data_IF_673766876635
#
_entry.id   IF_673766876635
#
_cell.length_a   1.000
_cell.length_b   1.000
_cell.length_c   1.000
_cell.angle_alpha   90.00
_cell.angle_beta   90.00
_cell.angle_gamma   90.00
#
_symmetry.space_group_name_H-M   'P 1'
#
loop_
_entity.id
_entity.type
_entity.pdbx_description
1 polymer ?
#
# COMPACT_ATOMS: atom_id res chain seq x y z
N UNK A 1 -21.35 -19.21 25.49
CA UNK A 1 -19.73 -19.15 25.69
C UNK A 1 -19.41 -20.28 25.49
N UNK A 2 -18.82 -21.34 24.65
CA UNK A 2 -18.02 -22.22 24.14
C UNK A 2 -17.09 -22.27 25.52
N UNK A 3 -16.43 -22.68 26.33
CA UNK A 3 -15.61 -22.92 27.11
C UNK A 3 -13.93 -24.10 26.13
N UNK A 4 -13.19 -23.15 26.20
CA UNK A 4 -12.08 -23.28 25.37
C UNK A 4 -11.42 -24.51 26.03
N UNK A 5 -11.43 -26.03 25.24
CA UNK A 5 -10.82 -26.68 25.95
C UNK A 5 -9.14 -26.06 26.26
N UNK A 6 -8.70 -26.48 27.61
CA UNK A 6 -7.08 -26.78 27.48
C UNK A 6 -6.40 -27.27 27.13
N UNK A 7 -5.45 -27.00 26.14
CA UNK A 7 -4.48 -27.65 25.44
C UNK A 7 -3.46 -28.58 26.25
N UNK A 8 -3.24 -30.11 26.67
CA UNK A 8 -2.28 -30.23 27.64
C UNK A 8 -0.94 -29.48 27.15
N UNK A 9 -0.35 -28.74 27.82
CA UNK A 9 0.70 -28.13 27.84
C UNK A 9 2.22 -28.95 28.83
N UNK A 10 2.01 -30.11 28.96
CA UNK A 10 3.21 -31.04 29.90
C UNK A 10 3.86 -31.05 29.43
N UNK A 11 3.99 -31.45 28.39
CA UNK A 11 5.19 -31.90 27.38
C UNK A 11 5.77 -30.52 27.18
N UNK A 12 5.56 -29.36 26.67
CA UNK A 12 6.00 -27.93 26.56
C UNK A 12 6.76 -27.45 27.60
N UNK A 13 6.36 -28.06 28.88
CA UNK A 13 6.73 -27.57 29.97
C UNK A 13 8.14 -28.37 30.57
N UNK A 14 7.73 -29.73 30.36
CA UNK A 14 8.78 -30.45 30.79
C UNK A 14 9.84 -30.13 29.81
N UNK A 15 10.13 -29.84 28.57
CA UNK A 15 10.99 -29.58 27.37
C UNK A 15 11.87 -28.16 28.17
N UNK A 16 10.95 -27.38 28.53
CA UNK A 16 11.31 -26.16 29.00
C UNK A 16 11.92 -25.96 30.46
N UNK A 17 11.70 -26.43 31.56
CA UNK A 17 12.35 -27.00 32.59
C UNK A 17 13.11 -27.53 32.38
N UNK A 18 13.63 -28.63 31.43
CA UNK A 18 14.82 -29.54 30.77
C UNK A 18 16.40 -28.45 30.40
N UNK A 19 15.53 -27.54 29.94
CA UNK A 19 16.29 -26.52 28.83
C UNK A 19 16.08 -25.10 29.82
N UNK A 20 15.96 -25.29 30.99
CA UNK A 20 16.30 -24.21 32.15
C UNK A 20 15.70 -23.18 31.72
N UNK A 21 14.54 -22.61 30.71
CA UNK A 21 14.48 -21.70 30.31
C UNK A 21 13.14 -20.63 31.19
N UNK A 22 13.81 -19.51 31.58
CA UNK A 22 13.68 -18.37 32.80
C UNK A 22 12.82 -17.34 32.17
N UNK A 23 13.81 -16.72 31.14
CA UNK A 23 13.83 -15.69 30.77
C UNK A 23 12.76 -15.31 29.48
N UNK A 24 12.95 -14.25 28.75
CA UNK A 24 12.78 -14.23 27.46
C UNK A 24 13.29 -14.35 26.71
N UNK A 25 15.05 -14.37 26.71
CA UNK A 25 16.09 -14.59 26.10
C UNK A 25 15.98 -16.06 25.72
N UNK A 26 15.63 -16.56 27.05
CA UNK A 26 15.87 -18.21 27.05
C UNK A 26 14.40 -19.00 25.99
N UNK A 27 13.70 -18.07 26.03
CA UNK A 27 12.46 -18.68 25.57
C UNK A 27 12.63 -18.11 24.22
N UNK A 28 12.96 -17.13 23.29
CA UNK A 28 13.73 -16.94 22.18
C UNK A 28 15.10 -17.90 21.61
N UNK A 29 15.86 -18.21 22.41
CA UNK A 29 16.85 -19.21 22.29
C UNK A 29 16.12 -20.61 22.30
N UNK A 30 15.53 -20.93 22.89
CA UNK A 30 14.60 -22.50 22.82
C UNK A 30 13.50 -22.11 21.56
N UNK A 31 13.00 -21.10 21.56
CA UNK A 31 12.13 -21.48 19.87
C UNK A 31 13.12 -21.55 19.07
N UNK A 32 13.60 -21.06 18.76
CA UNK A 32 15.34 -20.95 17.56
C UNK A 32 15.49 -22.36 17.60
N UNK A 33 15.75 -23.01 18.72
CA UNK A 33 16.47 -24.23 18.51
C UNK A 33 15.47 -25.52 18.29
N UNK A 34 14.17 -25.13 18.72
CA UNK A 34 13.50 -26.16 18.44
C UNK A 34 12.74 -25.97 16.64
N UNK A 35 13.17 -24.38 16.34
CA UNK A 35 12.66 -24.41 15.05
C UNK A 35 14.09 -25.13 13.89
N UNK A 36 15.01 -24.97 14.28
CA UNK A 36 16.29 -25.98 13.78
C UNK A 36 15.61 -27.12 13.74
N UNK A 37 15.69 -27.60 14.63
CA UNK A 37 15.41 -29.14 15.04
C UNK A 37 14.10 -29.62 14.24
N UNK A 38 13.05 -28.75 14.39
CA UNK A 38 11.82 -29.36 13.28
C UNK A 38 12.40 -29.13 11.97
N UNK A 39 12.84 -28.31 11.21
CA UNK A 39 13.22 -27.93 9.83
C UNK A 39 14.69 -29.17 9.24
N UNK A 40 15.10 -29.95 10.56
CA UNK A 40 15.99 -30.87 10.29
C UNK A 40 15.34 -32.16 10.16
N UNK A 41 14.08 -32.53 11.19
CA UNK A 41 13.68 -33.77 11.17
C UNK A 41 12.82 -33.48 10.12
N UNK A 42 12.18 -32.34 9.59
CA UNK A 42 11.87 -32.86 8.42
C UNK A 42 12.22 -32.50 7.15
N UNK A 43 13.51 -31.84 6.95
CA UNK A 43 15.01 -32.66 6.04
C UNK A 43 14.94 -34.40 5.59
N UNK A 44 15.43 -34.89 7.03
CA UNK A 44 15.53 -36.14 6.89
C UNK A 44 14.36 -37.07 6.72
N UNK A 45 13.40 -36.11 7.03
CA UNK A 45 11.77 -37.03 6.32
C UNK A 45 11.81 -37.35 5.26
N UNK A 46 12.19 -36.00 4.26
CA UNK A 46 12.06 -36.05 3.09
C UNK A 46 13.31 -36.26 2.11
N UNK A 47 14.02 -36.65 2.31
CA UNK A 47 15.71 -37.94 2.12
C UNK A 47 15.03 -39.19 2.21
N UNK A 48 14.11 -39.34 3.71
CA UNK A 48 13.55 -41.00 3.59
C UNK A 48 12.70 -41.22 2.73
N UNK A 49 11.67 -40.20 1.94
CA UNK A 49 10.98 -40.70 1.12
C UNK A 49 11.49 -40.57 -0.13
N UNK A 50 12.42 -39.88 -0.38
CA UNK A 50 13.07 -39.84 -2.09
C UNK A 50 14.08 -41.24 -1.80
N UNK A 51 14.47 -41.84 -1.09
CA UNK A 51 15.16 -42.94 -0.80
C UNK A 51 14.65 -43.95 -0.74
N UNK A 52 13.38 -44.29 -0.17
CA UNK A 52 12.36 -44.80 0.16
C UNK A 52 12.79 -46.01 1.36
N UNK A 53 13.63 -45.72 2.28
CA UNK A 53 14.00 -46.40 3.32
C UNK A 53 14.69 -46.04 4.61
N UNK A 54 14.23 -46.28 5.76
CA UNK A 54 14.47 -44.98 7.24
C UNK A 54 15.94 -45.31 7.70
N UNK A 55 16.63 -44.30 8.24
CA UNK A 55 17.96 -43.82 8.24
C UNK A 55 18.68 -45.52 8.99
N UNK A 56 18.41 -46.22 9.39
CA UNK A 56 18.75 -47.72 10.30
C UNK A 56 18.45 -49.24 9.38
N UNK A 57 17.27 -48.68 8.10
CA UNK A 57 16.24 -50.03 8.12
C UNK A 57 16.96 -50.54 6.71
N UNK A 58 18.63 -50.90 6.54
CA UNK A 58 18.94 -51.58 5.18
C UNK A 58 18.40 -52.73 5.14
N UNK A 59 17.91 -53.11 5.47
CA UNK A 59 17.12 -54.35 4.98
C UNK A 59 16.25 -54.29 3.76
N UNK A 60 15.45 -53.01 3.88
CA UNK A 60 14.37 -53.05 3.27
C UNK A 60 14.65 -51.74 2.06
N UNK A 61 16.04 -51.13 1.93
CA UNK A 61 16.50 -50.58 1.11
C UNK A 61 16.46 -51.05 -0.39
N UNK A 62 15.70 -50.65 -1.32
CA UNK A 62 15.16 -50.96 -2.82
C UNK A 62 15.73 -49.98 -3.77
N UNK A 63 16.75 -49.38 -3.19
CA UNK A 63 17.69 -47.87 -4.08
C UNK A 63 19.19 -48.36 -4.14
N UNK A 64 19.83 -48.18 -5.11
CA UNK A 64 21.28 -47.85 -4.92
C UNK A 64 22.08 -46.75 -4.78
N UNK A 65 21.14 -45.51 -4.56
CA UNK A 65 21.40 -44.64 -3.86
C UNK A 65 21.39 -44.63 -2.08
N UNK A 66 22.45 -43.87 -1.66
CA UNK A 66 22.79 -43.74 -0.02
C UNK A 66 23.13 -42.72 0.70
N UNK A 67 22.60 -42.80 2.14
CA UNK A 67 22.88 -41.71 2.54
C UNK A 67 23.96 -41.51 2.91
N UNK A 68 24.25 -39.90 2.70
CA UNK A 68 25.98 -39.51 2.54
C UNK A 68 26.34 -38.68 3.28
N UNK A 69 25.66 -38.62 4.89
CA UNK A 69 25.85 -37.52 5.74
C UNK A 69 25.34 -36.19 5.91
N UNK A 70 25.54 -35.31 6.61
CA UNK A 70 24.91 -34.11 6.30
C UNK A 70 26.09 -32.90 6.00
N UNK A 71 25.93 -31.97 5.32
CA UNK A 71 26.09 -30.66 5.33
C UNK A 71 26.04 -29.07 6.36
N UNK A 72 26.34 -28.96 6.77
CA UNK A 72 25.67 -27.43 7.63
C UNK A 72 25.78 -26.70 6.80
N UNK A 73 24.32 -26.00 7.42
CA UNK A 73 24.09 -24.72 6.45
C UNK A 73 23.32 -23.39 7.57
N UNK A 74 23.69 -22.63 7.11
CA UNK A 74 23.24 -21.49 7.73
C UNK A 74 22.15 -20.95 7.47
N UNK A 75 21.12 -20.44 8.38
CA UNK A 75 20.06 -19.77 7.30
C UNK A 75 19.47 -18.80 8.34
N UNK A 76 19.17 -18.07 8.06
CA UNK A 76 18.52 -17.27 8.41
C UNK A 76 16.95 -17.18 8.72
N UNK A 77 16.04 -17.42 9.80
CA UNK A 77 15.02 -17.32 10.25
C UNK A 77 14.59 -16.20 10.73
N UNK A 78 13.02 -16.06 11.26
CA UNK A 78 12.59 -15.19 11.89
C UNK A 78 12.97 -14.71 13.37
N UNK A 79 14.00 -15.65 13.89
CA UNK A 79 14.64 -15.19 15.14
C UNK A 79 16.30 -15.18 14.84
N UNK A 80 16.08 -14.93 14.06
CA UNK A 80 17.73 -14.88 13.27
C UNK A 80 18.43 -15.78 13.21
N UNK A 81 19.78 -16.03 12.76
CA UNK A 81 20.26 -17.03 11.77
C UNK A 81 20.77 -17.98 12.99
N UNK A 82 20.48 -19.10 12.10
CA UNK A 82 20.35 -20.55 12.74
C UNK A 82 21.46 -21.55 11.98
N UNK A 83 22.03 -22.52 12.50
CA UNK A 83 22.67 -23.39 11.70
C UNK A 83 21.77 -24.84 11.52
N UNK A 84 22.01 -25.21 10.51
CA UNK A 84 20.72 -26.45 10.11
C UNK A 84 21.94 -27.73 9.52
N UNK A 85 21.21 -29.27 9.59
CA UNK A 85 22.20 -30.03 9.24
C UNK A 85 21.61 -30.27 7.91
N UNK A 86 21.68 -30.53 6.30
CA UNK A 86 20.73 -30.71 5.77
C UNK A 86 21.93 -32.14 5.06
N UNK A 87 20.90 -33.09 5.36
CA UNK A 87 21.31 -34.35 4.89
C UNK A 87 21.64 -34.39 3.24
N UNK A 88 22.47 -35.33 3.22
CA UNK A 88 22.90 -35.47 1.40
C UNK A 88 22.73 -37.22 1.20
N UNK A 89 22.68 -37.37 -0.06
CA UNK A 89 22.65 -38.66 -0.63
C UNK A 89 23.95 -38.97 -1.07
N UNK A 90 23.98 -40.27 -1.82
CA UNK A 90 25.62 -40.00 -1.95
C UNK A 90 25.65 -40.20 -3.64
N UNK A 91 24.90 -39.90 -4.55
CA UNK A 91 24.36 -39.95 -5.84
C UNK A 91 24.57 -38.27 -6.16
N UNK A 92 24.08 -37.66 -4.71
CA UNK A 92 23.97 -36.24 -5.17
C UNK A 92 22.89 -35.63 -6.18
N UNK A 93 21.74 -36.68 -5.96
CA UNK A 93 20.85 -36.38 -6.98
C UNK A 93 19.40 -36.11 -6.17
N UNK A 94 19.54 -35.90 -4.71
CA UNK A 94 18.59 -35.56 -3.73
C UNK A 94 18.79 -33.95 -3.71
N UNK A 95 17.91 -33.24 -4.22
CA UNK A 95 17.41 -31.62 -4.26
C UNK A 95 16.42 -31.18 -2.80
N UNK A 96 16.62 -31.14 -1.54
CA UNK A 96 15.97 -30.48 -0.73
C UNK A 96 14.76 -29.40 -1.40
N UNK A 97 13.21 -29.46 -1.33
CA UNK A 97 12.19 -28.71 -1.53
C UNK A 97 11.95 -28.27 -0.01
N UNK A 98 12.29 -28.04 1.05
CA UNK A 98 12.23 -27.95 1.89
C UNK A 98 13.34 -26.69 2.17
N UNK A 99 14.32 -26.72 1.82
CA UNK A 99 15.71 -25.65 1.88
C UNK A 99 16.12 -25.94 1.12
N UNK A 100 16.07 -25.11 -0.09
CA UNK A 100 16.54 -25.27 -1.50
C UNK A 100 17.97 -24.96 -1.37
N UNK A 101 19.06 -25.32 -2.37
CA UNK A 101 20.59 -25.61 -2.44
C UNK A 101 20.88 -24.23 -2.31
N UNK A 102 20.37 -22.87 -2.64
CA UNK A 102 21.06 -21.62 -2.47
C UNK A 102 19.78 -20.67 -1.64
N UNK A 103 19.13 -21.47 -0.77
CA UNK A 103 18.27 -20.59 -0.14
C UNK A 103 18.90 -20.62 1.50
N UNK A 104 19.24 -19.51 1.35
CA UNK A 104 19.59 -18.94 2.86
C UNK A 104 19.06 -18.07 4.13
N UNK A 105 17.75 -18.45 3.32
CA UNK A 105 16.51 -17.26 4.13
C UNK A 105 14.81 -18.29 4.19
N UNK A 106 14.72 -18.51 5.26
CA UNK A 106 13.34 -19.46 6.04
C UNK A 106 12.54 -18.91 6.65
N UNK A 107 12.64 -17.04 6.50
CA UNK A 107 12.02 -16.31 7.36
C UNK A 107 11.07 -15.85 6.38
N UNK A 108 9.88 -15.36 6.41
CA UNK A 108 9.17 -14.55 5.49
C UNK A 108 9.67 -12.56 5.76
N UNK A 109 10.64 -12.68 5.36
CA UNK A 109 11.70 -11.54 5.34
C UNK A 109 10.99 -10.49 4.70
N UNK A 110 10.79 -11.16 3.00
CA UNK A 110 10.24 -10.60 1.84
C UNK A 110 8.78 -9.95 2.26
N UNK A 111 8.12 -10.63 2.81
CA UNK A 111 6.61 -10.22 3.34
C UNK A 111 6.59 -9.10 4.24
N UNK A 112 7.65 -9.35 5.28
CA UNK A 112 7.28 -8.46 6.30
C UNK A 112 8.08 -7.07 6.05
N UNK A 113 9.22 -7.05 5.01
CA UNK A 113 9.74 -5.88 4.29
C UNK A 113 8.59 -5.01 3.56
N UNK A 114 8.13 -6.02 2.79
CA UNK A 114 6.87 -5.50 1.67
C UNK A 114 5.99 -5.03 2.97
N UNK A 115 5.21 -5.51 3.75
CA UNK A 115 4.38 -5.27 4.82
C UNK A 115 4.57 -3.54 5.69
N UNK A 116 5.88 -3.30 6.04
CA UNK A 116 6.31 -2.72 6.45
C UNK A 116 6.27 -1.44 5.48
N UNK A 117 6.77 -1.29 4.20
CA UNK A 117 6.92 -0.78 2.97
C UNK A 117 5.51 0.00 2.51
N UNK A 118 4.86 -0.93 2.80
CA UNK A 118 3.47 -0.40 2.51
C UNK A 118 2.45 0.37 3.36
N UNK A 119 2.95 0.08 4.81
CA UNK A 119 3.00 1.10 5.79
C UNK A 119 2.86 2.36 5.59
N UNK A 120 4.39 2.57 4.62
CA UNK A 120 5.10 3.92 4.01
C UNK A 120 6.15 3.93 5.43
N UNK A 121 6.94 3.04 5.83
CA UNK A 121 8.17 3.32 6.56
C UNK A 121 8.95 2.80 5.22
N UNK A 122 10.62 4.12 5.94
CA UNK A 122 11.42 4.26 4.94
C UNK A 122 12.27 3.25 4.70
N UNK A 123 12.98 2.91 3.46
CA UNK A 123 13.53 1.82 4.06
C UNK A 123 14.80 1.70 4.53
N UNK A 124 15.52 2.89 5.12
CA UNK A 124 16.63 3.28 6.57
C UNK A 124 15.53 2.43 7.97
N UNK A 125 14.21 3.08 7.95
CA UNK A 125 13.80 2.31 9.18
C UNK A 125 12.94 1.58 9.05
N UNK A 126 13.21 0.32 7.74
CA UNK A 126 12.88 -1.23 7.68
C UNK A 126 14.17 -1.83 8.27
N UNK A 127 15.47 -1.55 7.85
CA UNK A 127 16.20 -2.10 7.90
C UNK A 127 16.74 -1.93 9.70
N UNK A 128 16.31 -0.69 9.90
CA UNK A 128 16.45 -0.66 11.73
C UNK A 128 15.17 -1.48 12.44
N UNK A 129 14.28 -0.99 11.97
CA UNK A 129 13.36 -2.50 12.51
C UNK A 129 13.31 -3.53 12.51
N UNK A 130 14.18 -4.61 11.31
CA UNK A 130 14.46 -5.66 11.24
C UNK A 130 15.29 -6.06 11.83
N UNK A 131 16.32 -5.40 12.39
CA UNK A 131 17.30 -5.40 12.90
C UNK A 131 16.81 -5.62 14.37
N UNK A 132 16.11 -4.49 15.18
CA UNK A 132 15.52 -4.39 15.79
C UNK A 132 14.84 -5.44 16.76
N UNK A 133 13.58 -5.93 15.88
CA UNK A 133 12.79 -6.39 16.42
C UNK A 133 12.61 -8.28 15.62
N UNK A 134 13.70 -8.14 14.85
CA UNK A 134 13.52 -9.99 14.20
C UNK A 134 15.40 -10.78 14.54
N UNK A 135 16.04 -9.17 14.46
CA UNK A 135 17.97 -9.65 14.99
C UNK A 135 18.32 -10.01 13.52
N UNK A 136 17.44 -9.78 12.47
CA UNK A 136 17.75 -9.63 10.83
C UNK A 136 18.23 -8.67 10.12
N UNK A 137 19.53 -8.62 9.89
CA UNK A 137 20.81 -7.69 9.04
C UNK A 137 20.54 -7.60 7.58
N UNK A 138 19.38 -6.50 7.29
CA UNK A 138 18.93 -6.53 5.98
C UNK A 138 19.59 -5.36 5.51
N UNK A 139 19.92 -5.16 3.98
CA UNK A 139 20.76 -3.78 3.97
C UNK A 139 19.81 -3.42 2.71
N UNK A 140 20.42 -1.95 2.54
CA UNK A 140 19.27 -0.91 2.15
C UNK A 140 18.91 -1.51 1.18
N UNK A 141 19.79 -2.27 0.31
CA UNK A 141 20.33 -2.48 -1.31
C UNK A 141 18.84 -4.15 -1.47
N UNK A 142 18.91 -4.90 -0.13
CA UNK A 142 17.99 -5.78 -0.51
C UNK A 142 16.85 -5.67 -0.06
N UNK A 143 16.25 -3.77 0.81
CA UNK A 143 15.33 -3.59 0.92
C UNK A 143 14.41 -3.16 -0.39
N UNK A 144 15.69 -2.47 -1.12
CA UNK A 144 15.52 -1.76 -2.57
C UNK A 144 14.80 -2.69 -3.77
N UNK A 145 16.07 -4.39 -3.50
CA UNK A 145 15.56 -5.43 -4.95
C UNK A 145 14.29 -6.18 -3.99
N UNK A 146 13.58 -6.23 -3.27
CA UNK A 146 12.48 -6.74 -2.64
C UNK A 146 11.19 -5.51 -2.71
N UNK A 147 11.71 -4.41 -2.40
CA UNK A 147 10.34 -3.43 -3.22
C UNK A 147 10.43 -3.43 -4.62
N UNK A 148 11.65 -3.28 -5.39
CA UNK A 148 11.32 -3.90 -7.17
C UNK A 148 10.61 -4.62 -7.08
N UNK A 149 10.14 -6.04 -6.61
CA UNK A 149 9.41 -7.29 -7.16
C UNK A 149 8.07 -6.38 -7.11
N UNK A 150 8.18 -5.42 -6.07
CA UNK A 150 6.49 -4.76 -6.49
C UNK A 150 6.06 -3.76 -7.67
N UNK A 151 7.29 -3.71 -8.52
CA UNK A 151 7.00 -2.80 -9.61
C UNK A 151 6.24 -3.33 -10.86
N UNK A 152 6.11 -4.82 -11.33
CA UNK A 152 5.05 -5.90 -12.13
C UNK A 152 3.66 -5.64 -11.76
N UNK A 153 4.06 -5.69 -10.42
CA UNK A 153 2.51 -5.93 -9.88
C UNK A 153 1.47 -4.60 -9.71
N UNK A 154 2.39 -3.40 -9.78
CA UNK A 154 1.63 -2.48 -10.06
C UNK A 154 1.65 -1.69 -11.12
N UNK A 155 2.33 -2.06 -12.04
CA UNK A 155 1.80 -1.99 -13.72
C UNK A 155 0.90 -2.87 -13.86
N UNK A 156 0.54 -3.92 -13.46
CA UNK A 156 -0.92 -4.78 -13.61
C UNK A 156 -1.66 -4.37 -13.29
N UNK A 157 -1.72 -3.65 -12.04
CA UNK A 157 -3.15 -2.80 -10.86
C UNK A 157 -3.44 -1.50 -12.11
N UNK A 158 -1.97 -1.01 -12.15
CA UNK A 158 -2.61 0.19 -12.90
C UNK A 158 -3.02 0.29 -14.52
N UNK A 159 -2.49 -1.16 -15.20
CA UNK A 159 -3.08 -1.44 -16.46
C UNK A 159 -4.17 -1.88 -16.33
N UNK A 160 -5.16 -2.60 -15.55
CA UNK A 160 -6.09 -3.21 -15.13
C UNK A 160 -7.07 -2.57 -16.01
N UNK A 161 -7.89 -3.69 -16.61
CA UNK A 161 -9.58 -3.03 -17.12
C UNK A 161 -10.27 -2.51 -16.11
N UNK A 162 -11.30 -1.53 -16.42
CA UNK A 162 -12.09 -0.49 -15.41
C UNK A 162 -13.58 -0.72 -16.18
N UNK A 163 -14.29 -0.09 -15.45
CA UNK A 163 -15.86 -0.45 -15.16
C UNK A 163 -16.00 0.87 -16.71
N UNK A 164 -16.81 0.13 -17.36
CA UNK A 164 -17.25 1.02 -18.33
C UNK A 164 -17.99 2.52 -18.09
N UNK A 165 -18.73 2.35 -16.74
CA UNK A 165 -19.78 3.93 -16.43
C UNK A 165 -19.07 4.15 -14.64
N UNK A 166 -18.89 5.36 -14.31
CA UNK A 166 -18.67 5.41 -13.30
C UNK A 166 -19.83 6.94 -12.83
N UNK A 167 -20.31 6.52 -11.43
CA UNK A 167 -21.60 7.62 -11.12
C UNK A 167 -20.44 8.82 -10.83
N UNK A 168 -19.38 8.57 -10.28
CA UNK A 168 -18.36 9.57 -10.05
C UNK A 168 -17.02 9.50 -9.77
N UNK A 169 -16.19 10.28 -10.44
CA UNK A 169 -14.70 10.21 -10.72
C UNK A 169 -14.03 11.51 -9.72
N UNK A 170 -13.72 10.90 -8.76
CA UNK A 170 -12.69 12.46 -8.14
C UNK A 170 -11.39 12.77 -8.74
N UNK A 171 -10.66 13.28 -9.27
CA UNK A 171 -9.38 14.09 -9.95
C UNK A 171 -8.75 14.86 -9.06
N UNK A 172 -8.25 14.33 -7.94
CA UNK A 172 -6.79 15.17 -7.15
C UNK A 172 -4.92 14.75 -7.02
N UNK A 173 -4.44 15.43 -6.95
CA UNK A 173 -3.09 15.67 -7.00
C UNK A 173 -2.86 16.35 -5.67
N UNK A 174 -1.95 15.09 -5.06
CA UNK A 174 -1.03 15.44 -3.74
C UNK A 174 0.34 15.72 -4.53
N UNK A 175 0.76 17.04 -3.78
CA UNK A 175 1.90 17.42 -3.89
C UNK A 175 3.52 17.02 -2.62
N UNK A 176 4.50 16.63 -3.24
CA UNK A 176 4.94 16.58 -1.77
C UNK A 176 6.92 16.78 -2.71
N UNK A 177 7.68 16.90 -1.87
CA UNK A 177 8.83 16.95 -2.09
C UNK A 177 10.00 15.92 -2.44
N UNK A 178 10.59 15.31 -3.26
CA UNK A 178 12.08 14.53 -3.11
C UNK A 178 12.95 14.96 -3.69
N UNK A 179 13.96 14.19 -3.11
CA UNK A 179 15.24 14.70 -3.29
C UNK A 179 16.22 13.77 -4.40
N UNK A 180 16.35 14.36 -5.58
CA UNK A 180 16.61 13.33 -6.72
C UNK A 180 18.07 14.15 -7.00
N UNK A 181 18.72 12.93 -7.12
CA UNK A 181 20.16 13.61 -7.48
C UNK A 181 21.10 14.86 -6.46
N UNK A 182 20.62 14.69 -5.28
CA UNK A 182 20.86 15.92 -3.96
C UNK A 182 20.12 16.91 -4.34
N UNK A 183 18.97 17.15 -4.95
CA UNK A 183 18.61 18.23 -5.54
C UNK A 183 16.58 17.98 -4.93
N UNK A 184 16.61 19.03 -3.99
CA UNK A 184 15.13 18.87 -3.46
C UNK A 184 14.30 19.23 -4.94
N UNK A 185 13.13 18.50 -5.56
CA UNK A 185 12.21 18.84 -6.52
C UNK A 185 11.02 18.56 -5.92
N UNK A 186 9.83 19.73 -6.31
CA UNK A 186 8.66 19.15 -6.44
C UNK A 186 8.24 18.13 -7.02
N UNK A 187 6.77 17.25 -6.97
CA UNK A 187 6.54 15.99 -7.46
C UNK A 187 4.42 16.02 -7.48
N UNK A 188 3.93 15.94 -8.30
CA UNK A 188 2.68 15.85 -7.75
C UNK A 188 2.67 14.15 -8.10
N UNK A 189 1.27 13.38 -7.22
CA UNK A 189 0.53 12.44 -7.48
C UNK A 189 -0.70 12.29 -8.12
N UNK A 190 -1.29 11.83 -8.99
CA UNK A 190 -2.31 12.17 -9.63
C UNK A 190 -2.97 11.06 -9.51
N UNK A 191 -4.23 10.95 -8.44
CA UNK A 191 -4.79 10.17 -7.91
C UNK A 191 -6.61 10.04 -8.56
N UNK A 192 -6.77 9.37 -9.28
CA UNK A 192 -8.19 9.39 -10.08
C UNK A 192 -9.07 7.73 -8.91
N UNK A 193 -10.01 8.53 -8.11
CA UNK A 193 -10.86 7.24 -7.52
C UNK A 193 -12.28 7.48 -7.84
N UNK A 194 -12.68 6.19 -8.45
CA UNK A 194 -14.30 6.01 -9.11
C UNK A 194 -15.10 5.46 -7.84
N UNK A 195 -16.63 6.13 -7.98
CA UNK A 195 -17.31 5.08 -7.47
C UNK A 195 -17.97 5.10 -8.21
N UNK A 196 -18.48 3.64 -8.62
CA UNK A 196 -19.38 3.08 -9.37
C UNK A 196 -20.62 2.59 -9.35
N UNK A 197 -21.57 2.73 -10.23
CA UNK A 197 -23.33 2.79 -9.96
C UNK A 197 -24.00 2.00 -8.86
N UNK A 198 -23.29 1.09 -8.38
CA UNK A 198 -23.16 0.15 -7.12
C UNK A 198 -23.42 0.94 -5.71
N UNK A 199 -22.25 2.18 -6.12
CA UNK A 199 -21.33 3.28 -5.00
C UNK A 199 -20.47 2.64 -4.02
N UNK A 200 -19.84 1.43 -4.74
CA UNK A 200 -18.28 1.31 -4.45
C UNK A 200 -17.15 1.82 -5.20
N UNK A 201 -16.40 2.35 -4.14
CA UNK A 201 -14.73 3.02 -4.09
C UNK A 201 -14.11 2.22 -4.87
N UNK A 202 -13.35 2.61 -5.71
CA UNK A 202 -11.73 2.07 -6.44
C UNK A 202 -11.30 2.95 -7.10
N UNK A 203 -9.65 2.57 -6.53
CA UNK A 203 -8.07 3.44 -7.17
C UNK A 203 -8.51 3.42 -8.38
N UNK A 204 -8.71 4.06 -9.18
CA UNK A 204 -8.44 4.06 -10.87
C UNK A 204 -7.17 4.13 -11.07
N UNK A 205 -6.37 4.65 -10.62
CA UNK A 205 -4.88 4.65 -10.52
C UNK A 205 -4.31 5.72 -10.00
N UNK A 206 -2.89 6.24 -10.46
CA UNK A 206 -2.01 7.03 -9.11
C UNK A 206 -1.09 7.21 -10.50
N UNK A 207 -0.55 8.08 -10.57
CA UNK A 207 0.48 8.93 -11.60
C UNK A 207 1.01 9.82 -11.48
N UNK A 208 2.73 9.82 -11.04
CA UNK A 208 3.79 10.76 -10.96
C UNK A 208 3.44 11.80 -11.86
N UNK A 209 4.14 12.74 -11.81
CA UNK A 209 4.50 13.60 -12.90
C UNK A 209 5.18 15.25 -12.00
N UNK A 210 6.11 15.54 -13.05
CA UNK A 210 6.58 16.75 -12.07
C UNK A 210 5.26 18.43 -11.91
N UNK A 211 4.71 18.58 -12.64
CA UNK A 211 3.69 19.62 -12.39
C UNK A 211 2.20 19.58 -12.94
N UNK A 212 1.49 19.88 -11.97
CA UNK A 212 0.11 19.77 -12.54
C UNK A 212 -0.42 20.82 -13.95
N UNK A 213 -0.88 20.27 -14.43
CA UNK A 213 -1.53 20.87 -15.79
C UNK A 213 -2.49 20.29 -16.62
N UNK A 214 -3.65 20.62 -16.98
CA UNK A 214 -4.91 20.46 -18.06
C UNK A 214 -4.62 19.28 -18.92
N UNK A 215 -2.84 19.53 -19.71
CA UNK A 215 -2.95 18.47 -20.45
C UNK A 215 -2.24 17.22 -19.57
N UNK A 216 -1.51 16.96 -18.72
CA UNK A 216 -1.39 15.86 -18.02
C UNK A 216 -2.97 15.39 -17.85
N UNK A 217 -3.83 16.12 -16.88
CA UNK A 217 -5.32 15.54 -16.85
C UNK A 217 -5.86 14.92 -18.10
N UNK A 218 -6.04 15.68 -18.92
CA UNK A 218 -6.56 14.58 -20.07
C UNK A 218 -5.65 13.43 -20.45
N UNK A 219 -4.28 13.80 -20.36
CA UNK A 219 -3.48 12.31 -20.73
C UNK A 219 -4.06 10.83 -19.62
N UNK A 220 -4.20 11.31 -18.51
CA UNK A 220 -4.95 10.48 -17.56
C UNK A 220 -6.23 9.71 -18.03
N UNK A 221 -7.14 10.88 -18.01
CA UNK A 221 -8.92 10.82 -18.44
C UNK A 221 -8.81 9.56 -19.93
N UNK A 222 -7.89 9.95 -20.78
CA UNK A 222 -7.56 9.46 -21.84
C UNK A 222 -6.64 7.98 -21.32
N UNK A 223 -6.13 7.57 -20.53
CA UNK A 223 -5.81 6.45 -19.98
C UNK A 223 -6.61 5.70 -19.61
N UNK A 224 -7.94 6.22 -18.70
CA UNK A 224 -9.18 5.84 -18.23
C UNK A 224 -9.92 5.04 -19.78
N UNK A 225 -9.94 6.06 -20.22
CA UNK A 225 -10.80 5.62 -21.88
C UNK A 225 -10.14 4.00 -21.83
N UNK A 226 -8.73 4.47 -22.06
CA UNK A 226 -8.24 2.86 -22.63
C UNK A 226 -8.36 1.72 -21.93
N UNK A 227 -8.53 1.89 -21.04
CA UNK A 227 -8.55 0.80 -20.19
C UNK A 227 -10.17 0.81 -19.80
N UNK A 228 -11.07 1.00 -20.81
CA UNK A 228 -12.44 1.21 -20.73
C UNK A 228 -13.59 1.60 -20.59
N UNK A 229 -13.30 3.01 -19.83
CA UNK A 229 -13.89 3.65 -19.55
C UNK A 229 -14.67 4.27 -20.59
N UNK A 230 -16.27 4.49 -20.78
CA UNK A 230 -16.82 4.89 -21.55
C UNK A 230 -17.85 6.25 -21.18
N UNK A 231 -18.02 5.97 -19.53
CA UNK A 231 -18.96 7.59 -19.20
C UNK A 231 -18.37 7.73 -18.29
N UNK A 232 -18.52 8.57 -17.45
CA UNK A 232 -18.17 9.05 -16.05
C UNK A 232 -19.64 10.07 -16.39
N UNK A 233 -20.38 10.03 -14.96
CA UNK A 233 -21.71 10.94 -15.15
C UNK A 233 -21.30 12.37 -14.19
N UNK A 234 -20.54 12.31 -13.32
CA UNK A 234 -19.93 13.52 -12.47
C UNK A 234 -18.12 13.37 -12.30
N UNK A 235 -17.57 14.68 -12.74
CA UNK A 235 -15.99 14.58 -12.02
C UNK A 235 -15.66 15.54 -11.56
N UNK A 236 -15.53 15.40 -10.03
CA UNK A 236 -14.95 15.89 -8.94
C UNK A 236 -13.58 16.65 -8.89
N UNK A 237 -13.53 17.88 -9.12
CA UNK A 237 -12.53 18.57 -9.64
C UNK A 237 -12.07 19.49 -8.50
N UNK A 238 -10.73 20.20 -8.57
CA UNK A 238 -10.17 21.51 -7.84
C UNK A 238 -10.40 22.47 -9.51
N UNK A 239 -10.21 23.49 -8.78
CA UNK A 239 -9.90 25.04 -9.49
C UNK A 239 -9.00 24.77 -10.62
N UNK A 240 -7.95 23.89 -11.37
CA UNK A 240 -7.47 24.00 -12.37
C UNK A 240 -7.54 24.45 -13.45
N UNK A 241 -6.91 25.53 -14.37
CA UNK A 241 -7.31 26.51 -15.36
C UNK A 241 -7.06 25.11 -16.51
N UNK A 242 -8.22 25.53 -17.37
CA UNK A 242 -8.17 24.44 -18.45
C UNK A 242 -8.54 22.79 -18.25
N UNK A 243 -9.22 22.64 -17.27
CA UNK A 243 -9.24 21.28 -16.54
C UNK A 243 -10.97 20.49 -16.76
N UNK A 244 -12.07 21.48 -17.13
CA UNK A 244 -13.47 21.33 -17.80
C UNK A 244 -13.19 20.99 -18.68
N UNK A 245 -12.26 21.98 -19.71
CA UNK A 245 -12.02 21.75 -21.16
C UNK A 245 -11.40 20.04 -21.39
N UNK A 246 -10.43 19.82 -20.44
CA UNK A 246 -9.82 18.56 -20.62
C UNK A 246 -10.91 17.58 -20.33
N UNK A 247 -11.77 17.42 -19.24
CA UNK A 247 -12.70 16.60 -19.19
C UNK A 247 -13.39 16.46 -20.13
N UNK A 248 -13.95 17.67 -20.44
CA UNK A 248 -14.81 17.51 -21.99
C UNK A 248 -14.50 17.17 -23.13
N UNK A 249 -13.20 17.56 -23.43
CA UNK A 249 -12.55 16.80 -24.84
C UNK A 249 -12.68 15.05 -23.69
N UNK A 250 -12.81 14.42 -23.33
CA UNK A 250 -12.19 12.77 -23.04
C UNK A 250 -14.05 12.14 -22.94
N UNK A 251 -14.58 12.92 -22.12
CA UNK A 251 -15.64 12.73 -21.49
C UNK A 251 -16.96 14.04 -21.78
N UNK A 252 -17.36 14.01 -23.55
CA UNK A 252 -18.35 15.12 -23.49
C UNK A 252 -19.17 15.30 -22.52
N UNK A 253 -19.82 14.38 -21.78
CA UNK A 253 -21.85 14.48 -21.48
C UNK A 253 -21.06 14.59 -19.80
N UNK A 254 -19.89 14.65 -19.73
CA UNK A 254 -19.49 14.50 -18.56
C UNK A 254 -19.98 15.59 -17.02
N UNK A 255 -20.77 15.77 -16.23
CA UNK A 255 -21.10 16.86 -15.86
C UNK A 255 -19.80 16.92 -14.69
N UNK A 256 -19.19 18.56 -14.19
CA UNK A 256 -17.96 19.23 -13.23
C UNK A 256 -18.27 19.85 -12.17
N UNK A 257 -18.13 18.99 -11.38
CA UNK A 257 -18.26 19.59 -9.61
C UNK A 257 -17.26 20.10 -9.35
N UNK A 258 -16.69 21.34 -9.08
CA UNK A 258 -15.70 21.79 -8.18
C UNK A 258 -15.78 21.62 -6.79
N UNK A 259 -14.53 21.12 -6.39
CA UNK A 259 -14.26 20.47 -5.00
C UNK A 259 -14.87 21.93 -4.01
N UNK A 260 -15.94 21.82 -3.23
CA UNK A 260 -16.15 22.56 -2.42
C UNK A 260 -15.39 23.36 -1.18
N UNK A 261 -14.05 22.23 -0.98
CA UNK A 261 -13.50 21.93 -0.24
C UNK A 261 -12.17 23.35 -0.78
N UNK A 262 -11.52 22.74 -1.35
CA UNK A 262 -10.71 23.47 -2.72
C UNK A 262 -11.08 25.03 -2.94
N UNK A 263 -12.36 25.62 -3.02
CA UNK A 263 -12.90 26.62 -3.24
C UNK A 263 -13.39 27.13 -2.28
N UNK A 264 -12.99 26.36 -1.14
CA UNK A 264 -13.05 27.37 0.33
C UNK A 264 -11.37 27.78 0.78
N UNK A 265 -10.44 26.81 0.57
CA UNK A 265 -9.45 27.45 0.60
C UNK A 265 -8.37 28.30 -0.17
N UNK A 266 -9.31 28.10 -1.60
CA UNK A 266 -9.01 29.05 -2.50
C UNK A 266 -9.38 30.81 -1.72
N UNK A 267 -10.85 30.65 -1.69
CA UNK A 267 -11.21 32.04 -1.52
C UNK A 267 -10.46 32.34 -0.03
N UNK A 268 -9.96 31.35 0.87
CA UNK A 268 -9.95 32.19 2.47
C UNK A 268 -8.01 32.77 2.17
N UNK A 269 -7.58 32.48 1.02
CA UNK A 269 -6.02 33.13 0.72
C UNK A 269 -6.45 34.49 0.59
N UNK A 270 -7.48 35.35 0.66
CA UNK A 270 -7.33 36.64 0.28
C UNK A 270 -7.99 37.30 1.03
N UNK A 271 -8.22 36.40 2.43
CA UNK A 271 -9.13 37.10 3.79
C UNK A 271 -7.36 37.09 4.97
N UNK A 272 -7.88 38.38 5.09
CA UNK A 272 -6.53 38.17 6.90
C UNK A 272 -7.23 37.08 7.95
N UNK A 273 -5.92 36.54 8.42
CA UNK A 273 -5.87 35.77 9.50
C UNK A 273 -7.53 36.21 10.55
N UNK A 274 -7.54 37.26 11.11
CA UNK A 274 -8.10 37.81 11.77
C UNK A 274 -9.89 37.46 11.63
N UNK A 275 -10.10 37.63 10.11
CA UNK A 275 -11.40 37.45 9.98
C UNK A 275 -11.69 36.00 8.95
N UNK A 276 -10.55 35.29 8.64
CA UNK A 276 -10.94 33.73 8.11
C UNK A 276 -12.12 33.26 8.84
N UNK A 277 -11.91 32.93 10.14
CA UNK A 277 -13.14 32.03 11.16
C UNK A 277 -14.73 32.69 10.64
N UNK A 278 -14.87 34.06 10.58
CA UNK A 278 -15.82 34.42 10.07
C UNK A 278 -16.26 34.47 8.75
N UNK A 279 -15.34 34.67 8.00
CA UNK A 279 -15.67 34.53 6.47
C UNK A 279 -16.36 32.85 6.39
N UNK A 280 -15.00 32.41 6.67
CA UNK A 280 -15.69 30.29 6.57
C UNK A 280 -16.86 30.25 7.33
N UNK A 281 -17.31 30.81 8.50
CA UNK A 281 -18.74 30.76 8.83
C UNK A 281 -19.65 31.35 8.05
N UNK A 282 -19.86 32.21 7.09
CA UNK A 282 -20.03 32.72 6.03
C UNK A 282 -20.35 32.05 5.08
N UNK A 283 -19.41 31.10 4.40
CA UNK A 283 -19.74 30.29 3.21
C UNK A 283 -20.33 29.39 3.81
N UNK A 284 -20.43 28.69 4.97
CA UNK A 284 -21.03 27.55 5.02
C UNK A 284 -22.56 27.23 4.80
N UNK A 285 -23.95 28.26 4.70
CA UNK A 285 -24.78 28.32 4.33
C UNK A 285 -25.10 27.97 3.28
N UNK A 286 -24.38 28.71 2.27
CA UNK A 286 -23.96 28.18 0.35
C UNK A 286 -23.93 27.11 -0.14
N UNK A 287 -22.63 25.81 0.58
CA UNK A 287 -22.78 24.56 0.49
C UNK A 287 -23.38 23.65 1.40
N UNK A 288 -24.24 23.98 2.25
CA UNK A 288 -25.17 23.82 3.27
C UNK A 288 -26.19 23.86 2.48
N UNK A 289 -26.54 24.85 1.55
CA UNK A 289 -28.02 24.99 1.30
C UNK A 289 -28.78 23.40 0.61
N UNK A 290 -30.06 23.48 0.79
CA UNK A 290 -30.70 22.12 0.56
C UNK A 290 -31.86 22.44 -1.61
N UNK A 291 -31.17 23.63 -1.97
CA UNK A 291 -31.37 24.02 -3.07
C UNK A 291 -30.49 25.41 -3.52
N UNK A 292 -30.65 25.37 -4.62
CA UNK A 292 -29.49 26.29 -5.26
C UNK A 292 -30.17 27.63 -5.13
N UNK A 293 -31.13 27.68 -5.11
CA UNK A 293 -31.83 29.27 -4.74
C UNK A 293 -31.37 29.84 -3.22
N UNK A 294 -31.77 28.77 -2.54
CA UNK A 294 -30.91 29.27 -1.28
C UNK A 294 -30.08 29.09 -1.23
N UNK A 295 -29.05 28.87 -1.66
CA UNK A 295 -27.57 28.88 -2.16
C UNK A 295 -27.07 30.14 -2.43
N UNK A 296 -27.92 30.82 -3.56
CA UNK A 296 -27.49 31.93 -4.25
C UNK A 296 -27.92 33.08 -3.28
N UNK A 297 -29.16 32.73 -2.99
CA UNK A 297 -29.03 33.78 -1.89
C UNK A 297 -28.34 34.20 -0.50
N UNK A 298 -27.48 33.26 -0.28
CA UNK A 298 -26.26 33.15 1.29
C UNK A 298 -25.43 33.62 0.46
N UNK A 299 -25.22 33.59 -1.03
CA UNK A 299 -24.10 34.13 -1.71
C UNK A 299 -24.33 35.52 -1.89
N UNK A 300 -25.46 36.19 -2.00
CA UNK A 300 -25.76 37.48 -2.13
C UNK A 300 -25.58 37.76 -0.88
N UNK A 301 -25.58 37.42 0.42
CA UNK A 301 -25.67 37.60 1.92
C UNK A 301 -23.81 37.69 1.99
N UNK A 302 -23.25 37.01 1.44
CA UNK A 302 -21.59 36.47 1.80
C UNK A 302 -21.02 37.88 0.79
N UNK A 303 -21.55 38.56 -0.28
CA UNK A 303 -20.94 39.40 -1.46
C UNK A 303 -21.06 40.58 -0.66
N UNK A 304 -22.35 41.09 -0.20
CA UNK A 304 -23.03 41.91 0.47
C UNK A 304 -22.09 42.37 2.05
N UNK A 305 -21.59 41.63 2.60
CA UNK A 305 -20.76 41.66 3.66
C UNK A 305 -19.19 41.63 3.48
N UNK A 306 -18.42 41.06 2.37
CA UNK A 306 -17.39 40.70 2.22
C UNK A 306 -16.89 41.12 0.92
N UNK A 307 -17.65 41.25 0.05
CA UNK A 307 -17.25 42.22 -1.27
C UNK A 307 -16.24 43.75 -1.34
N UNK A 308 -16.31 44.54 -0.27
CA UNK A 308 -15.62 45.51 -0.08
C UNK A 308 -14.41 45.40 0.41
N UNK A 309 -14.04 44.25 1.19
CA UNK A 309 -12.92 43.83 1.92
C UNK A 309 -11.76 42.97 1.41
N UNK A 310 -12.59 42.13 0.92
CA UNK A 310 -12.23 40.46 0.39
C UNK A 310 -12.94 40.01 -0.64
N UNK A 311 -13.50 41.34 -2.23
CA UNK A 311 -13.50 40.79 -3.68
C UNK A 311 -13.03 39.52 -4.37
N UNK A 312 -12.09 39.96 -4.51
CA UNK A 312 -11.29 38.66 -4.81
C UNK A 312 -12.14 36.94 -4.45
N UNK A 313 -11.96 36.72 -3.19
CA UNK A 313 -12.46 35.53 -2.51
C UNK A 313 -13.85 35.40 -2.62
N UNK A 314 -14.97 36.25 -2.60
CA UNK A 314 -15.90 36.60 -3.19
C UNK A 314 -16.18 36.22 -4.45
N UNK A 315 -15.54 37.18 -5.32
CA UNK A 315 -16.12 36.59 -6.79
C UNK A 315 -15.25 35.31 -7.47
N UNK A 316 -14.35 34.63 -6.85
CA UNK A 316 -14.14 33.43 -7.19
C UNK A 316 -15.44 32.73 -7.16
N UNK A 317 -16.08 32.64 -5.74
CA UNK A 317 -17.45 31.68 -5.73
C UNK A 317 -18.33 32.09 -7.16
N UNK A 318 -18.46 33.64 -7.57
CA UNK A 318 -19.40 33.72 -8.74
C UNK A 318 -18.58 33.37 -9.80
N UNK A 319 -17.67 33.19 -10.20
CA UNK A 319 -16.86 32.64 -11.42
C UNK A 319 -16.79 30.91 -11.65
N UNK A 320 -17.13 30.38 -10.69
CA UNK A 320 -16.94 29.34 -10.29
C UNK A 320 -18.23 28.30 -10.02
N UNK A 321 -19.68 29.44 -10.01
CA UNK A 321 -20.57 29.09 -9.63
C UNK A 321 -21.01 27.89 -10.45
N UNK A 322 -21.40 27.96 -11.75
CA UNK A 322 -21.73 27.04 -12.98
C UNK A 322 -21.06 25.33 -12.21
N UNK A 323 -19.80 25.17 -11.81
CA UNK A 323 -19.36 23.91 -11.33
C UNK A 323 -19.88 23.85 -10.61
N UNK A 324 -19.98 24.54 -9.20
CA UNK A 324 -20.09 24.44 -8.12
C UNK A 324 -21.87 24.15 -7.67
N UNK A 325 -22.51 24.87 -8.38
CA UNK A 325 -23.86 24.45 -8.35
C UNK A 325 -24.47 23.07 -8.40
N UNK A 326 -23.24 22.24 -9.53
CA UNK A 326 -23.83 21.09 -9.70
C UNK A 326 -24.12 19.78 -8.98
N UNK A 327 -23.64 20.29 -7.82
CA UNK A 327 -23.97 19.84 -6.47
C UNK A 327 -25.49 19.69 -6.09
N UNK A 328 -26.25 20.48 -6.44
CA UNK A 328 -27.94 20.85 -6.51
C UNK A 328 -28.90 19.94 -7.74
N UNK A 329 -27.87 19.58 -8.88
CA UNK A 329 -28.73 18.82 -9.48
C UNK A 329 -29.00 17.32 -8.95
#
# INVERSE_FOLDING_TARGET
>A
MARRERKDNSKLRAMMEEYGVKTMEDVHAFVKMLTAETIQTALDAELESELGYSKYDYKNKQTDNSRNGYSTKTVQGSLGEMEIQVPRDRKGEYEPELVRKHQTDVSAIEDKVIFLYSQGVSTRDIQKTMQEMYGIDVDDSRVSKITDKLLPLIREWQERPLQSVYAMVILDAVHYSIRDNGIVTKKAAYIAIGTDLEGKKDVLGIWLGATESAKYWLSVLTGLKNRGVKDILIASVDDLSGFVEAIHAAYPHTEVQRCVIHQIRASTRYVSYKDIKAFVADLKPIYKAITEDVALAALDELEAKWASKYGLGVKSWRNNWPEISTMFK
#
